data_IF_659730746994
#
_entry.id   IF_659730746994
#
_cell.length_a   1.000
_cell.length_b   1.000
_cell.length_c   1.000
_cell.angle_alpha   90.00
_cell.angle_beta   90.00
_cell.angle_gamma   90.00
#
_symmetry.space_group_name_H-M   'P 1'
#
loop_
_entity.id
_entity.type
_entity.pdbx_description
1 polymer ?
#
# COMPACT_ATOMS: atom_id res chain seq x y z
N UNK A 1 50.62 10.07 -12.18
CA UNK A 1 51.92 9.16 -12.54
C UNK A 1 51.11 8.27 -12.04
N UNK A 2 50.51 7.24 -12.61
CA UNK A 2 50.48 5.51 -12.67
C UNK A 2 49.31 5.31 -11.61
N UNK A 3 48.07 4.97 -12.28
CA UNK A 3 47.20 3.78 -11.79
C UNK A 3 47.93 2.64 -11.17
N UNK A 4 47.30 1.54 -10.54
CA UNK A 4 47.67 -0.01 -10.50
C UNK A 4 46.29 -0.48 -9.70
N UNK A 5 45.78 -0.80 -10.77
CA UNK A 5 45.01 -2.12 -10.18
C UNK A 5 45.04 -3.51 -9.90
N UNK A 6 44.36 -4.24 -8.96
CA UNK A 6 45.16 -5.51 -8.64
C UNK A 6 45.17 -6.38 -9.66
N UNK A 7 46.18 -7.53 -8.85
CA UNK A 7 46.11 -8.84 -9.04
C UNK A 7 46.32 -9.57 -8.10
N UNK A 8 46.13 -11.25 -8.22
CA UNK A 8 46.24 -12.07 -7.38
C UNK A 8 47.17 -13.20 -8.15
N UNK A 9 47.38 -14.09 -6.94
CA UNK A 9 47.95 -15.49 -7.13
C UNK A 9 48.10 -16.07 -5.59
N UNK A 10 48.23 -17.06 -5.69
CA UNK A 10 47.99 -18.88 -6.49
C UNK A 10 47.85 -19.66 -5.15
N UNK A 11 46.77 -20.39 -5.71
CA UNK A 11 46.27 -21.63 -5.36
C UNK A 11 47.18 -22.57 -4.88
N UNK A 12 47.47 -23.30 -3.92
CA UNK A 12 48.35 -24.60 -3.33
C UNK A 12 47.95 -25.91 -2.27
N UNK A 13 47.16 -26.50 -2.55
CA UNK A 13 46.33 -27.74 -2.36
C UNK A 13 47.42 -29.04 -2.77
N UNK A 14 47.82 -30.64 -2.04
CA UNK A 14 47.69 -30.95 -0.85
C UNK A 14 49.19 -31.44 -0.76
N UNK A 15 49.52 -32.71 0.26
CA UNK A 15 48.41 -33.96 0.54
C UNK A 15 48.15 -34.25 1.81
N UNK A 16 47.43 -35.01 2.38
CA UNK A 16 47.10 -35.55 3.61
C UNK A 16 48.26 -37.05 3.71
N UNK A 17 48.18 -38.12 4.97
CA UNK A 17 47.23 -37.96 6.08
C UNK A 17 48.03 -38.56 7.62
N UNK A 18 47.02 -38.45 8.07
CA UNK A 18 47.45 -39.85 9.37
C UNK A 18 47.31 -39.05 10.64
N UNK A 19 45.76 -39.72 11.24
CA UNK A 19 45.40 -40.61 11.97
C UNK A 19 45.69 -40.76 13.46
N UNK A 20 45.15 -40.18 14.36
CA UNK A 20 44.50 -41.29 15.76
C UNK A 20 43.24 -40.68 16.38
N UNK A 21 42.47 -41.36 16.47
CA UNK A 21 41.35 -41.92 17.31
C UNK A 21 40.46 -40.77 18.46
N UNK A 22 39.55 -40.53 17.65
CA UNK A 22 38.29 -40.89 18.97
C UNK A 22 37.76 -41.58 19.83
N UNK A 23 37.53 -41.56 21.18
CA UNK A 23 36.51 -42.47 21.38
C UNK A 23 35.25 -41.54 21.37
N UNK A 24 34.38 -42.64 20.84
CA UNK A 24 32.86 -42.60 20.87
C UNK A 24 32.57 -42.92 22.04
N UNK A 25 31.22 -42.17 23.09
CA UNK A 25 30.47 -42.84 23.62
C UNK A 25 29.16 -42.58 23.28
N UNK A 26 27.64 -43.36 22.75
CA UNK A 26 26.59 -43.01 22.16
C UNK A 26 25.58 -42.96 23.12
N UNK A 27 24.53 -42.08 23.23
CA UNK A 27 23.16 -41.82 23.27
C UNK A 27 22.04 -41.64 22.41
N UNK A 28 21.13 -42.79 21.92
CA UNK A 28 20.26 -42.29 20.97
C UNK A 28 19.24 -41.10 21.58
N UNK A 29 18.32 -40.12 20.36
CA UNK A 29 17.53 -39.37 19.91
C UNK A 29 15.64 -40.14 21.02
N UNK A 30 15.10 -39.21 21.61
CA UNK A 30 13.86 -38.61 20.01
C UNK A 30 13.49 -37.34 20.26
N UNK A 31 13.10 -37.10 18.85
CA UNK A 31 12.85 -35.97 18.37
C UNK A 31 11.34 -36.44 18.85
N UNK A 32 11.35 -35.18 19.89
CA UNK A 32 9.87 -34.14 20.17
C UNK A 32 10.03 -33.30 19.22
N UNK A 33 9.18 -33.22 18.38
CA UNK A 33 8.39 -31.84 18.15
C UNK A 33 7.32 -32.38 18.72
N UNK A 34 7.28 -31.01 19.41
CA UNK A 34 6.37 -30.45 20.60
C UNK A 34 6.09 -29.48 20.24
N UNK A 35 4.86 -29.05 19.67
CA UNK A 35 4.51 -27.28 19.67
C UNK A 35 4.73 -26.55 21.09
N UNK A 36 5.91 -25.63 20.69
CA UNK A 36 6.13 -24.79 21.67
C UNK A 36 6.13 -23.33 21.20
N UNK A 37 4.72 -22.51 20.85
CA UNK A 37 4.69 -21.39 20.68
C UNK A 37 4.80 -20.61 21.94
N UNK A 38 5.17 -21.47 22.63
CA UNK A 38 5.17 -21.01 24.16
C UNK A 38 6.81 -20.11 25.04
N UNK A 39 7.82 -20.93 24.49
CA UNK A 39 9.20 -20.64 24.93
C UNK A 39 9.78 -19.58 23.80
N UNK A 40 9.09 -19.45 22.51
CA UNK A 40 10.01 -18.58 21.83
C UNK A 40 9.53 -17.07 22.27
N UNK A 41 8.00 -17.08 23.09
CA UNK A 41 7.57 -15.79 23.38
C UNK A 41 8.00 -15.43 24.84
N UNK A 42 8.39 -16.40 25.57
CA UNK A 42 9.70 -16.38 26.44
C UNK A 42 10.83 -15.87 26.21
N UNK A 43 11.67 -16.46 25.61
CA UNK A 43 13.26 -16.56 24.86
C UNK A 43 13.31 -15.20 24.37
N UNK A 44 12.35 -14.57 23.55
CA UNK A 44 12.17 -12.92 22.72
C UNK A 44 11.92 -12.27 23.80
N UNK A 45 11.35 -12.15 25.31
CA UNK A 45 10.76 -11.38 26.17
C UNK A 45 12.11 -10.77 26.85
N UNK A 46 12.75 -12.18 26.88
CA UNK A 46 14.00 -12.60 27.93
C UNK A 46 15.63 -12.03 27.43
N UNK A 47 15.23 -12.28 25.89
CA UNK A 47 16.37 -11.38 25.17
C UNK A 47 16.75 -9.88 25.43
N UNK A 48 15.24 -9.69 25.37
CA UNK A 48 14.93 -8.23 24.84
C UNK A 48 15.22 -7.58 26.72
N UNK A 49 16.27 -8.63 27.64
CA UNK A 49 16.71 -7.61 28.81
C UNK A 49 18.42 -8.07 28.87
N UNK A 50 18.93 -7.41 29.80
CA UNK A 50 20.27 -7.74 29.93
C UNK A 50 20.42 -9.20 30.05
N UNK A 51 21.74 -9.97 29.78
CA UNK A 51 21.77 -11.19 30.40
C UNK A 51 21.81 -11.21 31.96
N UNK A 52 21.09 -12.68 32.26
CA UNK A 52 21.70 -12.49 33.96
C UNK A 52 23.43 -12.69 34.01
N UNK A 53 23.81 -12.58 35.02
CA UNK A 53 25.56 -12.82 35.07
C UNK A 53 25.02 -14.42 35.38
N UNK A 54 25.85 -14.85 34.83
CA UNK A 54 25.87 -16.25 35.51
C UNK A 54 26.38 -17.05 36.95
N UNK A 55 25.68 -18.13 37.10
CA UNK A 55 25.71 -18.35 38.36
C UNK A 55 26.89 -17.91 39.03
N UNK A 56 26.59 -17.47 40.61
CA UNK A 56 28.57 -17.73 41.29
C UNK A 56 29.29 -18.59 41.16
N UNK A 57 30.52 -19.20 40.45
CA UNK A 57 30.91 -20.62 40.84
C UNK A 57 31.65 -20.78 41.96
N UNK A 58 31.21 -21.59 42.59
CA UNK A 58 32.12 -22.29 43.73
C UNK A 58 33.47 -22.23 44.28
N UNK A 59 33.96 -21.61 45.09
CA UNK A 59 34.82 -21.02 45.29
C UNK A 59 36.26 -22.46 45.63
N UNK A 60 36.68 -22.31 45.73
CA UNK A 60 38.37 -23.27 46.02
C UNK A 60 38.78 -22.86 47.15
N UNK A 61 38.09 -24.03 48.33
CA UNK A 61 38.65 -24.04 49.25
C UNK A 61 39.85 -24.47 49.99
N UNK A 62 40.93 -23.73 50.39
CA UNK A 62 42.21 -24.64 51.15
C UNK A 62 41.55 -25.01 52.26
N UNK A 63 42.53 -26.31 51.89
CA UNK A 63 42.32 -27.19 53.37
C UNK A 63 43.07 -26.65 54.02
N UNK A 64 42.58 -26.53 55.80
CA UNK A 64 43.71 -26.16 56.65
C UNK A 64 44.01 -26.79 57.11
N UNK A 65 44.47 -28.33 56.75
CA UNK A 65 45.08 -29.51 57.07
C UNK A 65 46.30 -29.48 56.57
N UNK A 66 46.63 -29.05 55.91
CA UNK A 66 48.19 -28.59 54.83
C UNK A 66 48.87 -27.99 55.15
N UNK A 67 48.56 -26.79 56.03
CA UNK A 67 49.72 -25.84 57.09
C UNK A 67 50.15 -26.52 58.17
N UNK A 68 51.02 -26.19 58.66
CA UNK A 68 51.96 -26.48 59.88
C UNK A 68 52.06 -25.45 60.67
N UNK A 69 51.64 -24.78 60.49
CA UNK A 69 51.79 -23.78 61.25
C UNK A 69 49.94 -23.19 62.35
N UNK A 70 49.89 -22.91 63.39
CA UNK A 70 48.95 -22.52 64.27
C UNK A 70 48.07 -21.24 64.01
N UNK A 71 49.04 -20.53 63.59
CA UNK A 71 48.64 -19.41 62.82
C UNK A 71 48.07 -18.87 61.05
N UNK A 72 48.26 -19.58 60.70
CA UNK A 72 48.05 -20.32 59.28
C UNK A 72 46.75 -20.84 59.14
N UNK A 73 47.17 -22.09 60.16
CA UNK A 73 45.73 -22.94 59.77
C UNK A 73 44.36 -21.72 60.48
N UNK A 74 44.78 -21.20 61.28
CA UNK A 74 43.61 -20.12 61.80
C UNK A 74 43.16 -18.80 60.61
N UNK A 75 44.48 -18.32 59.86
CA UNK A 75 43.59 -17.52 58.99
C UNK A 75 43.46 -18.33 58.15
N UNK A 76 44.06 -19.68 57.38
CA UNK A 76 42.99 -20.13 55.87
C UNK A 76 41.64 -20.47 56.06
N UNK A 77 41.22 -20.80 57.75
CA UNK A 77 40.38 -21.25 58.32
C UNK A 77 38.99 -19.97 58.13
N UNK A 78 39.69 -19.09 58.65
CA UNK A 78 39.00 -17.64 58.36
C UNK A 78 38.42 -17.22 57.23
N UNK A 79 39.49 -17.28 56.34
CA UNK A 79 39.56 -17.01 54.91
C UNK A 79 38.45 -17.84 54.07
N UNK A 80 38.46 -18.67 54.46
CA UNK A 80 37.24 -20.17 54.29
C UNK A 80 35.95 -19.98 54.53
N UNK A 81 35.69 -19.33 55.62
CA UNK A 81 34.98 -18.82 56.32
C UNK A 81 34.51 -17.72 55.35
N UNK A 82 34.97 -16.87 55.15
CA UNK A 82 35.09 -15.32 54.59
C UNK A 82 34.40 -16.20 53.14
N UNK A 83 35.05 -16.86 52.48
CA UNK A 83 34.80 -17.23 50.88
C UNK A 83 33.23 -18.18 51.04
N UNK A 84 33.11 -19.15 52.03
CA UNK A 84 31.95 -19.87 52.01
C UNK A 84 30.81 -18.26 52.21
N UNK A 85 30.66 -17.18 52.88
CA UNK A 85 29.91 -16.39 53.14
C UNK A 85 29.46 -15.10 52.02
N UNK A 86 30.94 -15.10 51.00
CA UNK A 86 30.67 -14.61 49.98
C UNK A 86 29.32 -15.23 49.00
N UNK A 87 30.27 -16.32 48.89
CA UNK A 87 29.23 -17.17 47.64
C UNK A 87 28.09 -17.33 48.03
N UNK A 88 27.88 -18.10 49.49
CA UNK A 88 26.57 -17.55 50.03
C UNK A 88 25.74 -16.58 49.75
N UNK A 89 26.13 -15.24 49.66
CA UNK A 89 25.57 -13.57 49.49
C UNK A 89 25.34 -14.01 47.91
N UNK A 90 26.29 -14.44 47.48
CA UNK A 90 26.26 -14.27 45.89
C UNK A 90 24.94 -15.21 45.39
N UNK A 91 25.08 -16.23 46.16
CA UNK A 91 23.55 -17.37 45.44
C UNK A 91 22.09 -16.53 45.89
N UNK A 92 22.29 -15.78 46.91
CA UNK A 92 20.83 -14.89 47.68
C UNK A 92 20.49 -13.66 46.35
N UNK A 93 21.60 -13.35 46.05
CA UNK A 93 21.81 -11.85 45.01
C UNK A 93 21.52 -12.43 43.64
N UNK A 94 22.09 -13.63 43.35
CA UNK A 94 21.70 -14.19 41.98
C UNK A 94 20.32 -14.57 42.10
N UNK A 95 19.92 -15.52 43.33
CA UNK A 95 18.14 -15.95 43.13
C UNK A 95 17.37 -14.66 43.35
N UNK A 96 18.00 -13.36 43.75
CA UNK A 96 16.89 -12.40 43.47
C UNK A 96 17.03 -11.56 42.60
N UNK A 97 18.26 -11.48 41.81
CA UNK A 97 18.02 -11.22 40.58
C UNK A 97 17.34 -12.22 39.39
N UNK A 98 17.41 -13.04 39.47
CA UNK A 98 16.81 -14.15 38.69
C UNK A 98 15.11 -13.73 38.76
N UNK A 99 14.35 -14.12 40.30
CA UNK A 99 13.06 -13.72 40.66
C UNK A 99 12.64 -12.46 40.08
N UNK A 100 13.39 -10.98 40.23
CA UNK A 100 13.31 -9.58 39.33
C UNK A 100 12.71 -9.92 37.98
N UNK A 101 14.19 -10.45 37.19
CA UNK A 101 14.00 -10.88 36.25
C UNK A 101 12.52 -11.80 35.81
N UNK A 102 11.78 -12.94 36.28
CA UNK A 102 11.29 -12.91 35.75
C UNK A 102 9.84 -12.58 35.74
N UNK A 103 9.70 -11.83 37.25
CA UNK A 103 8.85 -10.60 37.24
C UNK A 103 8.43 -9.54 36.36
N UNK A 104 9.59 -9.27 35.52
CA UNK A 104 9.86 -8.05 34.21
C UNK A 104 8.55 -9.01 32.92
N UNK A 105 9.95 -10.06 32.89
CA UNK A 105 9.25 -10.98 31.94
C UNK A 105 7.53 -11.39 31.68
N UNK A 106 7.09 -11.61 32.68
CA UNK A 106 5.73 -12.22 32.99
C UNK A 106 4.92 -10.38 33.23
N UNK A 107 5.47 -9.51 33.60
CA UNK A 107 4.44 -8.39 33.41
C UNK A 107 4.24 -8.28 32.09
N UNK A 108 5.78 -8.10 31.15
CA UNK A 108 5.73 -7.63 29.94
C UNK A 108 4.94 -9.06 28.89
N UNK A 109 4.78 -9.87 29.10
CA UNK A 109 4.36 -10.89 28.66
C UNK A 109 2.49 -10.53 28.60
N UNK A 110 1.66 -10.12 30.02
CA UNK A 110 0.38 -9.66 30.30
C UNK A 110 -0.02 -8.68 29.72
N UNK A 111 0.99 -7.84 29.34
CA UNK A 111 0.70 -6.74 28.51
C UNK A 111 0.97 -6.64 27.19
N UNK A 112 1.43 -7.58 26.48
CA UNK A 112 1.46 -7.99 25.22
C UNK A 112 0.41 -8.74 24.90
N UNK A 113 -0.17 -10.00 26.01
CA UNK A 113 -1.15 -10.65 25.93
C UNK A 113 -2.62 -9.71 25.95
N UNK A 114 -2.70 -9.20 26.93
CA UNK A 114 -3.88 -7.51 27.20
C UNK A 114 -3.87 -6.81 25.65
N UNK A 115 -3.01 -6.70 24.77
CA UNK A 115 -2.77 -5.52 24.26
C UNK A 115 -3.29 -6.49 22.72
N UNK A 116 -3.07 -7.85 22.23
CA UNK A 116 -3.11 -8.29 21.27
C UNK A 116 -4.36 -8.86 21.80
N UNK A 117 -5.16 -9.52 22.54
CA UNK A 117 -6.73 -9.44 22.78
C UNK A 117 -7.69 -8.19 22.61
N UNK A 118 -6.98 -7.51 22.91
CA UNK A 118 -7.86 -5.40 22.63
C UNK A 118 -7.54 -5.41 21.24
N UNK A 119 -6.30 -5.92 20.67
CA UNK A 119 -6.65 -5.52 19.20
C UNK A 119 -7.15 -6.30 18.27
N UNK A 120 -7.35 -7.69 18.92
CA UNK A 120 -8.07 -8.55 18.24
C UNK A 120 -9.73 -8.58 18.01
N UNK A 121 -9.83 -8.34 19.46
CA UNK A 121 -11.33 -7.41 19.82
C UNK A 121 -11.42 -6.44 18.83
N UNK A 122 -11.01 -5.39 18.49
CA UNK A 122 -11.10 -4.51 17.74
C UNK A 122 -11.41 -4.19 16.52
N UNK A 123 -10.49 -5.26 15.67
CA UNK A 123 -10.02 -6.19 14.21
C UNK A 123 -11.50 -6.75 14.14
N UNK A 124 -11.54 -7.48 14.86
CA UNK A 124 -12.90 -8.15 14.71
C UNK A 124 -14.30 -7.33 14.57
N UNK A 125 -14.06 -6.25 15.45
CA UNK A 125 -15.73 -5.34 15.45
C UNK A 125 -15.78 -4.74 14.18
N UNK A 126 -14.01 -3.93 13.52
CA UNK A 126 -13.87 -3.00 12.29
C UNK A 126 -14.35 -4.08 10.98
N UNK A 127 -14.13 -5.37 11.03
CA UNK A 127 -14.22 -6.01 10.06
C UNK A 127 -15.73 -6.49 9.93
N UNK A 128 -16.59 -6.72 10.81
CA UNK A 128 -18.07 -6.85 10.92
C UNK A 128 -18.58 -5.58 10.50
N UNK A 129 -18.00 -4.33 10.81
CA UNK A 129 -18.73 -3.25 10.17
C UNK A 129 -18.31 -2.80 9.09
N UNK A 130 -17.36 -3.23 8.41
CA UNK A 130 -17.03 -2.89 7.52
C UNK A 130 -17.50 -4.20 6.24
N UNK A 131 -17.59 -5.48 7.06
CA UNK A 131 -18.52 -6.08 6.09
C UNK A 131 -20.32 -5.70 6.10
N UNK A 132 -20.50 -5.41 7.39
CA UNK A 132 -21.65 -4.48 7.20
C UNK A 132 -22.21 -3.76 6.38
N UNK A 133 -21.32 -2.88 5.75
CA UNK A 133 -20.94 -1.41 5.44
C UNK A 133 -20.77 -2.16 3.79
N UNK A 134 -20.24 -2.97 3.56
CA UNK A 134 -20.18 -3.69 1.83
C UNK A 134 -20.96 -3.84 1.60
N UNK A 135 -21.95 -5.20 2.44
CA UNK A 135 -23.44 -5.24 2.13
C UNK A 135 -24.50 -4.71 1.55
N UNK A 136 -24.58 -3.53 2.49
CA UNK A 136 -25.26 -2.31 2.89
C UNK A 136 -24.88 -1.37 0.87
N UNK A 137 -23.67 -1.40 0.92
CA UNK A 137 -23.46 -0.94 -0.44
C UNK A 137 -23.68 -1.66 -1.82
N UNK A 138 -23.71 -2.45 -1.23
CA UNK A 138 -23.94 -4.16 -2.51
C UNK A 138 -25.48 -3.95 -3.04
N UNK A 139 -26.42 -3.86 -2.09
CA UNK A 139 -27.39 -3.59 -1.64
C UNK A 139 -28.10 -2.42 -2.69
N UNK A 140 -27.81 -1.61 -2.05
CA UNK A 140 -27.66 0.03 -2.75
C UNK A 140 -27.47 -0.23 -4.58
N UNK A 141 -26.01 -0.57 -4.62
CA UNK A 141 -26.22 -0.66 -5.91
C UNK A 141 -27.00 -1.82 -6.71
N UNK A 142 -27.14 -2.53 -6.50
CA UNK A 142 -28.30 -4.36 -6.73
C UNK A 142 -29.63 -2.88 -7.03
N UNK A 143 -29.91 -1.81 -6.21
CA UNK A 143 -31.08 -1.65 -6.13
C UNK A 143 -31.15 -0.35 -7.20
N UNK A 144 -30.37 0.39 -7.27
CA UNK A 144 -29.99 1.52 -8.35
C UNK A 144 -29.88 0.84 -9.97
N UNK A 145 -29.11 -0.11 -9.74
CA UNK A 145 -29.21 -1.06 -11.29
C UNK A 145 -30.42 -1.12 -11.52
N UNK A 146 -31.42 -1.85 -10.75
CA UNK A 146 -32.70 -2.59 -11.17
C UNK A 146 -33.23 -1.05 -11.87
N UNK A 147 -33.27 -0.29 -10.74
CA UNK A 147 -34.06 1.11 -11.44
C UNK A 147 -33.47 1.81 -12.43
N UNK A 148 -32.48 1.36 -12.66
CA UNK A 148 -31.66 2.44 -14.48
C UNK A 148 -32.17 1.36 -15.22
N UNK A 149 -32.15 -0.06 -15.14
CA UNK A 149 -32.36 -1.37 -16.53
C UNK A 149 -34.08 -0.92 -16.09
N UNK A 150 -35.01 -0.89 -15.41
CA UNK A 150 -36.53 -0.61 -15.37
C UNK A 150 -36.50 1.07 -16.10
N UNK A 151 -35.55 2.10 -15.99
CA UNK A 151 -35.82 3.46 -16.67
C UNK A 151 -35.56 2.98 -18.06
N UNK A 152 -34.40 2.59 -18.30
CA UNK A 152 -33.78 2.53 -19.62
C UNK A 152 -34.71 1.55 -20.97
N UNK A 153 -35.06 0.15 -19.99
CA UNK A 153 -36.22 -0.72 -20.71
C UNK A 153 -37.80 -0.02 -21.08
N UNK A 154 -38.29 1.26 -20.07
CA UNK A 154 -39.66 2.29 -20.11
C UNK A 154 -39.20 3.10 -21.27
N UNK A 155 -37.85 3.67 -21.24
CA UNK A 155 -37.77 4.37 -22.53
C UNK A 155 -37.28 3.85 -23.44
N UNK A 156 -36.92 2.99 -24.06
CA UNK A 156 -37.00 1.84 -25.12
C UNK A 156 -38.11 1.30 -25.45
N UNK A 157 -39.32 1.17 -24.72
CA UNK A 157 -40.73 0.79 -24.89
C UNK A 157 -41.19 2.30 -25.49
N UNK A 158 -41.19 3.49 -24.87
CA UNK A 158 -41.36 4.71 -25.43
C UNK A 158 -40.96 4.90 -26.89
N UNK A 159 -39.49 4.87 -27.20
CA UNK A 159 -38.95 5.09 -28.22
C UNK A 159 -39.84 3.90 -29.57
N UNK A 160 -39.83 2.54 -29.73
CA UNK A 160 -40.52 1.55 -30.30
C UNK A 160 -41.95 2.23 -30.56
N UNK A 161 -42.90 2.85 -29.35
CA UNK A 161 -43.78 3.73 -29.67
C UNK A 161 -44.21 4.04 -30.67
N UNK A 162 -43.22 5.29 -30.18
CA UNK A 162 -43.08 6.20 -31.39
C UNK A 162 -42.69 5.85 -32.68
N UNK A 163 -41.38 5.25 -32.66
CA UNK A 163 -41.19 4.51 -34.27
C UNK A 163 -42.65 4.17 -34.99
N UNK A 164 -43.64 3.07 -34.01
CA UNK A 164 -44.90 2.70 -34.72
C UNK A 164 -45.39 3.66 -35.35
N UNK A 165 -45.82 4.69 -34.38
CA UNK A 165 -46.99 5.79 -34.77
C UNK A 165 -46.15 6.88 -35.67
N UNK A 166 -44.84 7.18 -35.80
CA UNK A 166 -44.58 7.60 -36.83
C UNK A 166 -44.46 6.86 -38.10
N UNK A 167 -44.21 5.28 -38.43
CA UNK A 167 -44.22 4.46 -39.32
C UNK A 167 -45.94 4.46 -39.77
N UNK A 168 -46.72 4.15 -39.13
CA UNK A 168 -48.06 4.67 -39.49
C UNK A 168 -48.73 5.73 -39.75
N UNK A 169 -48.45 6.97 -39.14
CA UNK A 169 -48.63 7.88 -39.65
C UNK A 169 -48.16 8.28 -41.03
N UNK A 170 -46.72 8.04 -41.00
CA UNK A 170 -45.48 8.17 -42.77
C UNK A 170 -46.37 7.38 -43.92
N UNK A 171 -47.26 5.93 -43.17
CA UNK A 171 -47.62 5.03 -44.33
C UNK A 171 -49.34 5.87 -44.65
N UNK A 172 -50.00 6.41 -43.51
CA UNK A 172 -51.36 7.35 -44.26
C UNK A 172 -50.75 8.37 -44.73
N UNK A 173 -50.11 9.31 -44.82
CA UNK A 173 -48.96 10.56 -45.62
C UNK A 173 -48.89 10.03 -46.98
N UNK A 174 -48.12 8.74 -47.04
CA UNK A 174 -47.75 8.05 -48.42
C UNK A 174 -48.91 7.54 -49.10
N UNK A 175 -50.09 6.93 -48.23
CA UNK A 175 -51.48 6.62 -49.31
C UNK A 175 -52.13 7.90 -49.74
N UNK A 176 -52.38 8.71 -48.57
CA UNK A 176 -53.03 10.18 -49.39
C UNK A 176 -51.99 11.04 -50.55
N UNK A 177 -50.44 10.64 -50.00
CA UNK A 177 -49.74 11.28 -51.67
C UNK A 177 -50.03 10.27 -52.67
N UNK A 178 -50.26 9.29 -52.87
CA UNK A 178 -50.63 8.53 -53.91
C UNK A 178 -52.25 8.98 -54.35
N UNK A 179 -52.86 9.44 -54.05
CA UNK A 179 -53.81 9.89 -54.58
C UNK A 179 -53.99 11.45 -54.72
N UNK A 180 -52.69 11.94 -54.75
CA UNK A 180 -52.07 13.38 -54.72
C UNK A 180 -51.20 13.39 -55.89
N UNK A 181 -50.00 12.35 -55.79
CA UNK A 181 -49.10 12.34 -56.77
C UNK A 181 -49.90 11.78 -58.16
N UNK A 182 -50.76 11.44 -58.19
CA UNK A 182 -51.57 10.81 -59.89
C UNK A 182 -52.12 12.99 -60.11
N UNK A 183 -51.88 13.65 -59.09
CA UNK A 183 -52.15 15.53 -60.28
C UNK A 183 -50.99 16.10 -59.93
N UNK A 184 -49.75 15.83 -59.34
CA UNK A 184 -48.84 16.54 -59.53
C UNK A 184 -47.47 16.50 -59.50
N UNK A 185 -47.26 15.67 -61.05
CA UNK A 185 -45.99 15.62 -61.13
C UNK A 185 -45.27 16.50 -61.94
N UNK A 186 -44.72 17.76 -61.26
CA UNK A 186 -43.77 18.91 -61.85
C UNK A 186 -43.04 19.25 -60.51
N UNK A 187 -41.81 19.15 -60.49
CA UNK A 187 -40.43 19.71 -59.89
C UNK A 187 -40.74 19.86 -58.44
N UNK A 188 -39.15 19.26 -57.94
CA UNK A 188 -38.20 19.68 -57.76
C UNK A 188 -37.01 18.93 -57.05
N UNK A 189 -35.98 19.32 -57.70
CA UNK A 189 -34.48 18.80 -58.08
C UNK A 189 -33.68 19.70 -56.07
N UNK A 190 -33.06 18.72 -55.62
CA UNK A 190 -32.53 19.59 -54.28
C UNK A 190 -31.45 20.87 -54.20
N UNK A 191 -31.46 21.70 -53.84
CA UNK A 191 -30.33 22.72 -53.47
C UNK A 191 -29.37 22.58 -52.92
N UNK A 192 -27.84 22.70 -53.30
CA UNK A 192 -26.92 23.09 -52.96
C UNK A 192 -26.32 23.44 -51.87
N UNK A 193 -25.44 22.77 -50.79
CA UNK A 193 -24.52 23.00 -49.57
C UNK A 193 -24.24 24.58 -49.48
N UNK A 194 -24.98 25.42 -48.20
CA UNK A 194 -23.63 26.71 -48.26
C UNK A 194 -22.93 26.39 -47.02
N UNK A 195 -22.01 26.68 -46.92
CA UNK A 195 -20.85 26.29 -45.73
C UNK A 195 -21.38 26.66 -44.68
N UNK A 196 -21.73 26.38 -43.64
CA UNK A 196 -21.80 26.63 -42.15
C UNK A 196 -21.39 27.01 -41.43
N UNK A 197 -21.37 28.57 -40.80
CA UNK A 197 -20.65 29.81 -40.27
C UNK A 197 -21.15 29.39 -39.06
N UNK A 198 -19.45 29.70 -38.36
CA UNK A 198 -19.39 29.49 -37.19
C UNK A 198 -20.13 30.17 -35.94
N UNK A 199 -20.79 29.44 -35.26
CA UNK A 199 -21.37 30.27 -34.21
C UNK A 199 -20.90 30.44 -32.84
N UNK A 200 -20.32 31.51 -31.90
CA UNK A 200 -20.05 32.09 -30.98
C UNK A 200 -20.79 31.13 -29.79
N UNK A 201 -20.19 30.51 -29.00
CA UNK A 201 -21.14 29.99 -27.63
C UNK A 201 -20.61 31.63 -26.31
N UNK A 202 -19.39 31.86 -26.72
CA UNK A 202 -19.42 32.98 -25.83
C UNK A 202 -19.29 33.64 -26.35
N UNK A 203 -19.42 35.29 -25.99
CA UNK A 203 -19.41 36.81 -26.38
C UNK A 203 -17.56 36.84 -25.59
N UNK A 204 -16.50 36.84 -26.59
CA UNK A 204 -15.48 37.36 -26.11
C UNK A 204 -15.13 38.78 -26.11
N UNK A 205 -15.02 39.39 -25.09
CA UNK A 205 -14.09 40.70 -25.25
C UNK A 205 -13.17 40.70 -26.53
N UNK A 206 -13.95 41.65 -27.70
CA UNK A 206 -12.94 41.47 -28.48
C UNK A 206 -12.54 43.26 -28.72
N UNK A 207 -11.54 42.72 -28.78
CA UNK A 207 -10.50 44.51 -28.98
C UNK A 207 -9.83 44.24 -30.20
N UNK A 208 -10.61 45.41 -31.17
CA UNK A 208 -10.58 45.45 -31.86
C UNK A 208 -10.68 44.65 -33.59
N UNK A 209 -11.83 43.27 -33.07
CA UNK A 209 -11.83 42.59 -34.19
C UNK A 209 -11.43 40.92 -33.95
N UNK A 210 -9.80 40.96 -33.00
CA UNK A 210 -9.41 40.47 -32.94
C UNK A 210 -9.58 39.49 -31.70
N UNK A 211 -9.54 38.24 -31.51
CA UNK A 211 -9.56 37.32 -29.93
C UNK A 211 -7.73 37.58 -29.85
N UNK A 212 -8.00 38.26 -28.60
CA UNK A 212 -7.02 38.92 -27.83
C UNK A 212 -6.16 37.86 -27.13
N UNK A 213 -6.51 36.99 -26.49
CA UNK A 213 -6.45 36.19 -25.46
C UNK A 213 -5.97 34.87 -25.97
N UNK A 214 -4.42 34.64 -26.44
CA UNK A 214 -4.36 32.88 -26.88
C UNK A 214 -4.81 32.02 -25.62
N UNK A 215 -5.36 32.29 -24.79
CA UNK A 215 -6.64 30.61 -23.93
C UNK A 215 -7.48 30.54 -24.25
N UNK A 216 -7.84 31.58 -24.79
CA UNK A 216 -9.20 31.14 -25.94
C UNK A 216 -8.76 29.76 -27.09
N UNK A 217 -9.34 28.81 -27.29
CA UNK A 217 -8.87 27.68 -28.32
C UNK A 217 -10.74 27.60 -28.73
N UNK A 218 -10.56 27.18 -30.15
CA UNK A 218 -11.55 27.04 -30.56
C UNK A 218 -11.45 25.67 -30.79
N UNK A 219 -12.78 24.92 -30.30
CA UNK A 219 -12.95 23.71 -30.48
C UNK A 219 -14.17 23.57 -31.71
N UNK A 220 -13.40 22.58 -32.58
CA UNK A 220 -14.44 22.37 -33.77
C UNK A 220 -15.49 21.07 -33.35
N UNK A 221 -16.58 21.25 -33.59
CA UNK A 221 -17.14 19.63 -32.97
C UNK A 221 -18.46 19.61 -34.27
N UNK A 222 -18.21 18.73 -34.73
CA UNK A 222 -18.88 17.92 -36.41
C UNK A 222 -20.18 17.58 -35.81
N UNK A 223 -21.46 17.78 -36.58
CA UNK A 223 -22.45 17.13 -36.27
C UNK A 223 -22.98 17.70 -35.36
N UNK A 224 -22.82 17.86 -34.25
CA UNK A 224 -23.41 18.06 -32.79
C UNK A 224 -24.06 20.02 -32.84
N UNK A 225 -25.55 20.12 -32.65
CA UNK A 225 -25.93 21.41 -32.25
C UNK A 225 -25.15 21.71 -31.43
N UNK A 226 -25.48 23.59 -30.95
CA UNK A 226 -25.09 24.50 -30.15
C UNK A 226 -25.41 23.52 -28.52
N UNK A 227 -26.69 23.08 -28.18
CA UNK A 227 -26.61 22.65 -27.20
C UNK A 227 -26.23 21.53 -26.69
N UNK A 228 -25.86 20.05 -27.74
CA UNK A 228 -25.57 18.99 -27.54
C UNK A 228 -23.63 19.35 -27.63
N UNK A 229 -23.25 20.21 -28.27
CA UNK A 229 -21.93 20.42 -27.98
C UNK A 229 -21.61 20.91 -26.37
N UNK A 230 -22.48 22.27 -25.96
CA UNK A 230 -22.10 22.46 -24.46
C UNK A 230 -22.36 21.16 -23.49
N UNK A 231 -23.65 20.33 -23.47
CA UNK A 231 -23.95 19.26 -22.78
C UNK A 231 -22.81 18.18 -23.22
N UNK A 232 -21.91 18.17 -24.32
CA UNK A 232 -21.20 16.87 -24.68
C UNK A 232 -19.93 16.84 -25.24
N UNK A 233 -19.35 18.18 -24.44
CA UNK A 233 -17.99 18.76 -24.17
C UNK A 233 -17.17 18.10 -23.55
N UNK A 234 -17.48 17.28 -22.29
CA UNK A 234 -17.12 16.58 -21.40
C UNK A 234 -17.25 14.96 -22.11
N UNK A 235 -18.04 14.86 -23.03
CA UNK A 235 -17.87 13.16 -23.38
C UNK A 235 -16.67 12.66 -24.06
N UNK A 236 -16.26 11.54 -24.29
CA UNK A 236 -15.32 11.03 -24.55
C UNK A 236 -14.73 10.82 -26.21
N UNK A 237 -13.89 11.41 -27.09
CA UNK A 237 -14.30 11.76 -27.97
C UNK A 237 -12.93 12.57 -28.38
N UNK A 238 -12.39 13.04 -30.08
CA UNK A 238 -11.55 13.65 -30.28
C UNK A 238 -11.09 14.96 -29.84
N UNK A 239 -12.23 15.67 -29.26
CA UNK A 239 -12.58 17.14 -29.03
C UNK A 239 -11.72 17.12 -27.63
N UNK A 240 -11.96 15.76 -26.71
CA UNK A 240 -11.76 15.80 -25.10
C UNK A 240 -10.29 15.63 -24.82
N UNK A 241 -9.71 14.63 -25.60
CA UNK A 241 -8.65 14.44 -25.91
C UNK A 241 -7.69 15.17 -26.25
N UNK A 242 -7.94 16.23 -26.84
CA UNK A 242 -7.13 17.37 -27.20
C UNK A 242 -6.93 18.89 -26.10
N UNK A 243 -8.34 18.56 -25.71
CA UNK A 243 -8.39 19.58 -24.79
C UNK A 243 -7.99 19.57 -23.42
N UNK A 244 -8.01 18.15 -23.11
CA UNK A 244 -7.22 17.41 -22.23
C UNK A 244 -5.69 17.72 -22.00
N UNK A 245 -5.04 17.49 -23.26
CA UNK A 245 -3.75 17.34 -23.73
C UNK A 245 -3.66 18.83 -23.44
N UNK A 246 -4.17 20.08 -24.00
CA UNK A 246 -3.41 21.21 -24.08
C UNK A 246 -3.66 21.96 -22.79
N UNK A 247 -4.80 21.29 -21.35
CA UNK A 247 -4.56 21.79 -20.13
C UNK A 247 -3.25 21.02 -19.97
N UNK A 248 -3.39 19.74 -19.82
CA UNK A 248 -1.94 19.20 -19.44
C UNK A 248 -0.62 19.86 -19.49
N UNK A 249 -0.45 20.20 -21.04
CA UNK A 249 0.63 20.64 -21.55
C UNK A 249 0.75 22.14 -21.00
N UNK A 250 -0.33 23.12 -21.02
CA UNK A 250 -0.13 23.76 -20.19
C UNK A 250 0.17 24.44 -18.45
N UNK A 251 -0.50 23.37 -17.57
CA UNK A 251 0.04 23.16 -16.25
C UNK A 251 1.40 22.42 -16.40
N UNK A 252 1.82 22.01 -17.12
CA UNK A 252 2.81 21.52 -17.27
C UNK A 252 4.19 22.21 -17.28
N UNK A 253 3.71 23.30 -18.61
CA UNK A 253 5.17 24.35 -18.66
C UNK A 253 5.09 25.01 -17.41
N UNK A 254 3.45 25.56 -16.74
CA UNK A 254 3.53 25.86 -15.07
C UNK A 254 4.17 25.83 -14.43
N UNK A 255 4.45 24.14 -14.14
CA UNK A 255 5.56 23.86 -13.42
C UNK A 255 6.97 23.52 -13.85
N UNK A 256 7.10 23.58 -15.17
CA UNK A 256 8.16 23.69 -15.37
C UNK A 256 9.13 24.98 -15.58
N UNK A 257 7.90 26.30 -15.54
CA UNK A 257 9.08 27.59 -15.02
C UNK A 257 8.80 27.73 -13.84
N UNK A 258 8.30 27.33 -13.16
CA UNK A 258 8.17 27.65 -11.59
C UNK A 258 10.00 26.93 -10.91
N UNK A 259 9.73 25.61 -11.18
CA UNK A 259 11.08 25.03 -11.10
C UNK A 259 12.31 25.50 -11.47
N UNK A 260 12.53 26.06 -12.85
CA UNK A 260 13.32 26.96 -13.54
C UNK A 260 13.84 27.89 -12.49
N UNK A 261 12.65 28.89 -12.28
CA UNK A 261 12.62 30.27 -11.38
C UNK A 261 13.30 29.45 -10.08
N UNK A 262 12.83 28.78 -9.23
CA UNK A 262 13.88 28.24 -8.34
C UNK A 262 14.87 28.02 -8.42
N UNK A 263 15.04 27.01 -9.24
CA UNK A 263 16.95 26.21 -9.92
C UNK A 263 17.59 27.87 -10.00
N UNK A 264 16.83 28.93 -10.82
CA UNK A 264 17.58 30.41 -11.02
C UNK A 264 18.09 31.03 -9.68
N UNK A 265 17.36 30.91 -8.80
CA UNK A 265 17.12 31.40 -7.60
C UNK A 265 18.03 31.14 -6.59
N UNK A 266 17.93 29.53 -6.39
CA UNK A 266 19.20 28.94 -5.70
C UNK A 266 20.76 29.05 -6.45
N UNK A 267 20.53 28.95 -7.29
CA UNK A 267 22.31 29.32 -8.22
C UNK A 267 22.44 30.58 -8.07
N UNK A 268 22.31 31.70 -7.36
CA UNK A 268 22.72 32.97 -6.95
C UNK A 268 23.12 33.86 -7.73
N UNK A 269 22.19 34.52 -8.91
CA UNK A 269 22.54 35.77 -9.08
C UNK A 269 21.35 36.71 -8.71
#
# INVERSE_FOLDING_TARGET
MHSIDPTPIEEHIPPPPSQESIPSTPQNEPPLASVDTGKDLYEKADADLPPLPDPPTAPEIPDPSLYTDKDERKQVEREAKRLRRGHENALKDHAKAVREREKLVEKRQKRAQKESEKSLKEASRREKDALKETQRKEKEAQKEEQRRAKETAEREQEAQKKQKEEHEHNQDYQQSREVEDEAVSEAHEPKSTKPRKLRKFCNLPTQDGRMTDPTWIDIYMEDVDEVGAHCGLFFSGSHYESLVGDVGNRITGWVQDDLTKRAIQEMGM
#
